data_IF_849806756082
#
_entry.id   IF_849806756082
#
_cell.length_a   1.000
_cell.length_b   1.000
_cell.length_c   1.000
_cell.angle_alpha   90.00
_cell.angle_beta   90.00
_cell.angle_gamma   90.00
#
_symmetry.space_group_name_H-M   'P 1'
#
loop_
_entity.id
_entity.type
_entity.pdbx_description
1 polymer ?
#
# COMPACT_ATOMS: atom_id res chain seq x y z
N UNK A 1 44.34 16.11 -10.59
CA UNK A 1 43.44 14.77 -10.10
C UNK A 1 43.41 14.58 -8.95
N UNK A 2 44.44 14.41 -7.90
CA UNK A 2 43.56 14.42 -6.74
C UNK A 2 41.86 14.71 -6.34
N UNK A 3 41.85 16.03 -6.59
CA UNK A 3 40.66 16.65 -5.73
C UNK A 3 39.25 15.95 -7.44
N UNK A 4 39.63 16.07 -7.94
CA UNK A 4 38.89 14.90 -9.25
C UNK A 4 38.59 13.62 -8.53
N UNK A 5 39.72 12.98 -8.29
CA UNK A 5 39.13 11.35 -7.53
C UNK A 5 38.46 11.70 -6.01
N UNK A 6 38.51 12.76 -5.63
CA UNK A 6 37.72 12.82 -4.43
C UNK A 6 36.34 13.19 -4.48
N UNK A 7 35.99 14.23 -5.65
CA UNK A 7 34.43 14.59 -5.87
C UNK A 7 33.96 13.78 -6.70
N UNK A 8 34.47 12.41 -7.64
CA UNK A 8 33.98 11.24 -8.01
C UNK A 8 33.71 10.22 -7.04
N UNK A 9 34.31 10.01 -5.92
CA UNK A 9 34.21 9.12 -4.77
C UNK A 9 32.84 9.77 -3.89
N UNK A 10 33.06 10.98 -3.57
CA UNK A 10 31.79 11.60 -3.04
C UNK A 10 30.28 11.21 -3.36
N UNK A 11 30.41 11.73 -5.11
CA UNK A 11 29.22 11.26 -6.03
C UNK A 11 28.91 9.91 -5.79
N UNK A 12 29.64 8.93 -5.78
CA UNK A 12 29.35 7.43 -6.37
C UNK A 12 29.24 6.95 -4.25
N UNK A 13 29.17 7.99 -3.80
CA UNK A 13 28.49 7.09 -2.33
C UNK A 13 27.60 8.21 -2.02
N UNK A 14 27.04 9.45 -2.92
CA UNK A 14 25.45 10.19 -2.33
C UNK A 14 24.96 8.87 -3.51
N UNK A 15 25.17 8.06 -4.31
CA UNK A 15 23.91 7.38 -5.07
C UNK A 15 23.54 6.51 -4.23
N UNK A 16 24.59 5.86 -3.94
CA UNK A 16 24.08 4.72 -2.51
C UNK A 16 22.93 4.66 -2.05
N UNK A 17 22.82 5.57 -1.82
CA UNK A 17 21.31 5.96 -0.79
C UNK A 17 20.07 6.26 -1.66
N UNK A 18 19.61 6.08 -2.62
CA UNK A 18 18.80 6.15 -3.20
C UNK A 18 18.16 5.00 -3.61
N UNK A 19 18.37 3.80 -3.53
CA UNK A 19 17.90 2.51 -4.02
C UNK A 19 17.59 1.49 -3.01
N UNK A 20 17.32 2.21 -1.65
CA UNK A 20 16.02 1.89 -0.79
C UNK A 20 14.44 1.63 -1.15
N UNK A 21 14.49 0.10 -2.00
CA UNK A 21 13.07 -0.02 -2.07
C UNK A 21 12.69 -0.38 -0.37
N UNK A 22 11.16 -0.17 -0.57
CA UNK A 22 10.78 0.27 0.66
C UNK A 22 10.12 -2.10 1.11
N UNK A 23 10.88 -2.66 0.23
CA UNK A 23 10.45 -3.83 0.70
C UNK A 23 8.71 -4.51 -0.02
N UNK A 24 8.25 -3.43 -0.75
CA UNK A 24 6.69 -3.64 -0.89
C UNK A 24 6.82 -3.87 -2.46
N UNK A 25 6.60 -5.63 -2.84
CA UNK A 25 6.79 -5.79 -4.08
C UNK A 25 4.94 -6.10 -4.36
N UNK A 26 4.91 -6.08 -5.40
CA UNK A 26 3.40 -6.78 -6.00
C UNK A 26 3.50 -8.11 -6.06
N UNK A 27 2.35 -8.43 -5.52
CA UNK A 27 2.22 -10.44 -5.94
C UNK A 27 2.08 -10.77 -7.33
N UNK A 28 2.36 -11.99 -7.51
CA UNK A 28 2.46 -12.51 -8.88
C UNK A 28 0.89 -13.36 -8.82
N UNK A 29 0.47 -13.68 -9.58
CA UNK A 29 -0.90 -14.30 -9.78
C UNK A 29 -0.81 -15.52 -8.82
N UNK A 30 0.26 -16.22 -8.58
CA UNK A 30 0.18 -17.51 -8.08
C UNK A 30 0.38 -17.14 -6.13
N UNK A 31 1.13 -15.82 -5.74
CA UNK A 31 1.77 -15.72 -4.55
C UNK A 31 0.31 -14.80 -4.39
N UNK A 32 -0.65 -14.54 -5.00
CA UNK A 32 -1.43 -13.43 -4.58
C UNK A 32 -2.92 -14.93 -4.22
N UNK A 33 -2.96 -16.09 -4.50
CA UNK A 33 -4.20 -16.93 -4.96
C UNK A 33 -4.03 -17.43 -3.02
N UNK A 34 -3.02 -17.13 -2.29
CA UNK A 34 -3.30 -17.44 -0.77
C UNK A 34 -3.87 -16.23 -0.03
N UNK A 35 -4.00 -15.25 -1.07
CA UNK A 35 -4.83 -13.92 0.03
C UNK A 35 -6.26 -13.78 -0.74
N UNK A 36 -6.77 -14.55 -1.50
CA UNK A 36 -8.08 -14.65 -2.26
C UNK A 36 -9.31 -13.95 -1.80
N UNK A 37 -9.13 -14.05 -0.41
CA UNK A 37 -10.29 -13.83 0.63
C UNK A 37 -9.98 -12.51 0.70
N UNK A 38 -9.06 -11.59 0.57
CA UNK A 38 -9.03 -10.47 0.67
C UNK A 38 -9.19 -9.61 -0.44
N UNK A 39 -9.63 -8.52 -0.49
CA UNK A 39 -10.03 -7.47 -1.60
C UNK A 39 -10.48 -6.32 -1.49
N UNK A 40 -10.86 -5.09 -2.02
CA UNK A 40 -10.87 -3.36 -2.39
C UNK A 40 -12.73 -3.84 -2.09
N UNK A 41 -12.93 -2.87 -1.40
CA UNK A 41 -14.13 -2.41 -0.94
C UNK A 41 -14.63 -1.18 -1.59
N UNK A 42 -15.59 -1.02 -2.73
CA UNK A 42 -15.88 0.46 -2.70
C UNK A 42 -16.89 1.19 -1.77
N UNK A 43 -16.20 2.50 -1.10
CA UNK A 43 -16.98 2.77 -0.32
C UNK A 43 -17.80 4.51 -0.84
N UNK A 44 -19.21 4.44 -1.22
CA UNK A 44 -19.94 5.29 -2.34
C UNK A 44 -19.53 5.64 -3.47
N UNK A 45 -18.62 5.58 -4.16
CA UNK A 45 -18.09 5.39 -5.18
C UNK A 45 -16.85 6.60 -5.08
N UNK A 46 -16.46 6.93 -3.85
CA UNK A 46 -15.59 8.13 -3.80
C UNK A 46 -14.02 7.86 -2.80
N UNK A 47 -13.62 6.13 -2.23
CA UNK A 47 -12.96 5.76 -1.71
C UNK A 47 -13.02 4.37 -2.14
N UNK A 48 -12.26 3.55 -1.32
CA UNK A 48 -11.68 2.60 -1.48
C UNK A 48 -11.17 2.08 0.21
N UNK A 49 -11.23 1.06 0.56
CA UNK A 49 -10.91 0.25 2.04
C UNK A 49 -10.30 -1.32 1.50
N UNK A 50 -9.43 -1.92 2.21
CA UNK A 50 -9.61 -2.96 2.34
C UNK A 50 -10.54 -4.01 3.04
N UNK A 51 -10.82 -4.84 2.68
CA UNK A 51 -12.01 -5.83 3.43
C UNK A 51 -11.50 -7.45 2.95
N UNK A 52 -11.69 -8.12 4.19
CA UNK A 52 -11.59 -9.77 4.02
C UNK A 52 -12.60 -10.45 4.58
N UNK A 53 -13.01 -11.79 3.31
CA UNK A 53 -14.39 -12.19 3.35
C UNK A 53 -13.70 -13.34 4.20
N UNK A 54 -14.61 -13.49 5.55
CA UNK A 54 -14.11 -14.33 6.70
C UNK A 54 -15.65 -15.16 6.92
N UNK A 55 -16.45 -15.27 5.91
CA UNK A 55 -17.40 -16.69 5.93
C UNK A 55 -18.18 -15.84 4.19
N UNK A 56 -19.34 -17.28 4.49
CA UNK A 56 -19.79 -16.75 2.48
C UNK A 56 -20.53 -15.34 2.49
N UNK A 57 -20.66 -14.61 3.35
CA UNK A 57 -21.52 -13.42 3.23
C UNK A 57 -21.29 -12.05 4.13
N UNK A 58 -20.14 -12.51 4.91
CA UNK A 58 -19.36 -11.59 5.41
C UNK A 58 -18.25 -11.05 5.78
N UNK A 59 -17.81 -9.36 5.55
CA UNK A 59 -16.90 -9.25 5.35
C UNK A 59 -16.01 -8.59 6.31
N UNK A 60 -14.74 -8.38 6.94
CA UNK A 60 -14.24 -7.99 8.03
C UNK A 60 -13.41 -6.50 7.21
N UNK A 61 -13.85 -5.34 7.83
CA UNK A 61 -12.99 -4.36 7.38
C UNK A 61 -12.67 -3.48 8.49
N UNK A 62 -11.61 -2.34 8.32
CA UNK A 62 -11.53 -1.39 9.51
C UNK A 62 -12.83 -0.14 9.95
N UNK A 63 -13.22 0.02 11.23
CA UNK A 63 -14.44 0.47 11.62
C UNK A 63 -14.47 2.07 10.94
N UNK A 64 -13.47 2.33 10.65
CA UNK A 64 -13.23 4.36 9.72
C UNK A 64 -14.08 3.87 8.69
N UNK A 65 -13.38 2.80 7.82
CA UNK A 65 -14.01 2.86 6.59
C UNK A 65 -15.64 2.80 6.33
N UNK A 66 -16.39 2.86 7.24
CA UNK A 66 -17.71 2.78 7.53
C UNK A 66 -18.41 4.15 7.39
N UNK A 67 -17.51 4.72 7.93
CA UNK A 67 -18.06 6.66 8.12
C UNK A 67 -17.56 7.49 7.72
N UNK A 68 -17.86 8.54 7.15
CA UNK A 68 -17.28 9.78 6.67
C UNK A 68 -16.69 10.61 8.08
N UNK A 69 -15.15 10.60 7.24
CA UNK A 69 -14.33 11.22 8.71
C UNK A 69 -14.60 12.58 8.57
N UNK A 70 -15.20 13.81 7.90
CA UNK A 70 -15.80 14.82 8.31
C UNK A 70 -17.07 14.70 9.09
N UNK A 71 -18.30 14.09 8.78
CA UNK A 71 -19.35 14.70 9.03
C UNK A 71 -20.15 13.34 10.02
N UNK A 72 -18.96 12.43 10.10
CA UNK A 72 -19.46 11.02 10.95
C UNK A 72 -20.85 9.93 10.57
N UNK A 73 -21.31 10.39 9.43
CA UNK A 73 -21.97 10.12 8.98
C UNK A 73 -21.83 8.49 8.42
N UNK A 74 -22.89 7.16 8.25
CA UNK A 74 -22.44 5.77 8.16
C UNK A 74 -22.44 6.35 6.47
N UNK A 75 -21.66 6.17 6.03
CA UNK A 75 -21.46 5.69 4.66
C UNK A 75 -22.65 4.21 3.56
N UNK A 76 -22.95 4.91 3.21
CA UNK A 76 -24.24 4.24 2.24
C UNK A 76 -23.43 2.92 1.08
N UNK A 77 -23.56 1.75 1.74
CA UNK A 77 -23.08 0.90 0.86
C UNK A 77 -23.93 0.34 -0.53
#
# INVERSE_FOLDING_TARGET
>A
MRKALLILAALALAASSAWAGDGRRMLGAAEAAAWAGVGRLNMAGTRYCTGTLISDRLVLTAAHCLYNPRTGARVSL
#
